data_IF_267835041003
#
_entry.id   IF_267835041003
#
_cell.length_a   1.000
_cell.length_b   1.000
_cell.length_c   1.000
_cell.angle_alpha   90.00
_cell.angle_beta   90.00
_cell.angle_gamma   90.00
#
_symmetry.space_group_name_H-M   'P 1'
#
loop_
_entity.id
_entity.type
_entity.pdbx_description
1 polymer ?
#
# COMPACT_ATOMS: atom_id res chain seq x y z
N UNK A 1 19.23 10.62 19.11
CA UNK A 1 18.82 10.80 17.51
C UNK A 1 18.08 9.82 16.65
N UNK A 2 19.08 8.70 16.34
CA UNK A 2 18.43 7.72 15.41
C UNK A 2 17.05 7.01 15.43
N UNK A 3 16.87 7.20 16.33
CA UNK A 3 14.77 6.67 16.56
C UNK A 3 13.74 7.58 16.31
N UNK A 4 14.38 8.45 15.70
CA UNK A 4 12.77 9.49 15.97
C UNK A 4 12.84 9.77 14.18
N UNK A 5 14.36 9.45 13.44
CA UNK A 5 14.44 9.47 11.69
C UNK A 5 13.30 7.95 11.95
N UNK A 6 13.51 6.73 12.29
CA UNK A 6 12.95 5.71 11.97
C UNK A 6 11.54 5.90 12.01
N UNK A 7 10.64 6.49 13.15
CA UNK A 7 9.57 7.01 13.28
C UNK A 7 8.88 7.56 12.46
N UNK A 8 9.19 9.13 11.69
CA UNK A 8 8.96 9.61 10.62
C UNK A 8 9.39 9.39 8.86
N UNK A 9 9.95 8.42 9.36
CA UNK A 9 10.25 7.10 7.67
C UNK A 9 8.99 6.43 7.56
N UNK A 10 8.85 5.65 8.81
CA UNK A 10 7.83 4.68 8.82
C UNK A 10 6.13 5.61 8.75
N UNK A 11 5.91 6.51 9.04
CA UNK A 11 4.50 7.69 9.20
C UNK A 11 4.70 8.13 7.52
N UNK A 12 5.69 8.41 6.78
CA UNK A 12 5.81 8.81 5.34
C UNK A 12 5.44 7.67 4.65
N UNK A 13 6.27 6.20 5.22
CA UNK A 13 5.93 5.00 4.38
C UNK A 13 4.34 4.32 4.15
N UNK A 14 3.24 5.26 5.34
CA UNK A 14 1.81 5.18 5.31
C UNK A 14 1.11 5.85 4.71
N UNK A 15 1.58 6.86 4.63
CA UNK A 15 1.22 8.06 3.72
C UNK A 15 0.94 7.98 1.85
N UNK A 16 1.74 7.60 1.73
CA UNK A 16 1.97 6.87 0.21
C UNK A 16 0.66 6.13 -0.17
N UNK A 17 0.42 5.40 0.33
CA UNK A 17 -0.92 4.60 0.08
C UNK A 17 -1.32 5.71 -0.91
N UNK A 18 -1.52 6.73 -2.20
CA UNK A 18 -2.25 7.33 -2.78
C UNK A 18 -2.12 6.05 -4.12
N UNK A 19 -3.15 5.89 -4.76
CA UNK A 19 -3.46 5.43 -5.58
C UNK A 19 -2.39 5.26 -6.48
N UNK A 20 -1.47 4.00 -6.92
CA UNK A 20 0.28 3.88 -7.47
C UNK A 20 -0.60 3.80 -8.75
N UNK A 21 -1.79 3.16 -9.00
CA UNK A 21 -2.53 3.37 -10.48
C UNK A 21 -2.26 4.70 -11.31
N UNK A 22 -2.53 5.78 -10.26
CA UNK A 22 -3.19 6.83 -10.97
C UNK A 22 -1.62 7.51 -11.28
N UNK A 23 -0.53 7.45 -10.47
CA UNK A 23 0.82 8.46 -10.41
C UNK A 23 1.31 7.59 -11.44
N UNK A 24 1.58 6.46 -11.61
CA UNK A 24 2.02 5.21 -12.65
C UNK A 24 1.00 5.92 -14.40
N UNK A 25 -0.31 6.24 -14.55
CA UNK A 25 -0.80 7.33 -15.95
C UNK A 25 -0.26 8.34 -16.12
N UNK A 26 0.03 9.17 -15.29
CA UNK A 26 0.63 10.61 -15.23
C UNK A 26 1.86 10.37 -15.88
N UNK A 27 2.74 9.58 -14.54
CA UNK A 27 4.31 9.79 -15.19
C UNK A 27 4.34 9.27 -15.97
N UNK A 28 3.39 7.82 -16.65
CA UNK A 28 3.75 7.60 -18.01
C UNK A 28 3.41 8.83 -19.14
N UNK A 29 2.34 9.58 -18.80
CA UNK A 29 1.87 10.56 -19.99
C UNK A 29 3.26 11.84 -19.94
N UNK A 30 3.66 12.00 -18.58
CA UNK A 30 4.46 12.88 -18.65
C UNK A 30 5.97 12.54 -19.29
N UNK A 31 6.32 11.02 -18.98
CA UNK A 31 7.28 10.39 -19.81
C UNK A 31 7.20 10.22 -20.91
N UNK A 32 6.22 10.03 -21.66
CA UNK A 32 6.30 10.15 -23.51
C UNK A 32 6.23 11.44 -23.72
N UNK A 33 5.30 12.85 -23.35
CA UNK A 33 5.45 13.91 -23.55
C UNK A 33 6.88 13.83 -23.26
N UNK A 34 7.94 14.04 -22.30
CA UNK A 34 9.44 14.49 -22.33
C UNK A 34 10.00 13.85 -23.50
N UNK A 35 9.69 12.15 -23.55
CA UNK A 35 10.56 11.73 -25.01
C UNK A 35 10.40 12.61 -26.23
N UNK A 36 9.38 12.79 -26.31
CA UNK A 36 8.92 13.37 -27.82
C UNK A 36 9.23 14.88 -28.17
N UNK A 37 9.16 15.75 -27.25
CA UNK A 37 10.33 16.82 -26.94
C UNK A 37 11.47 17.07 -26.76
N UNK A 38 11.75 15.54 -25.84
CA UNK A 38 13.43 15.63 -26.32
C UNK A 38 14.29 15.18 -27.49
N UNK A 39 13.21 13.98 -28.24
CA UNK A 39 13.74 13.59 -29.74
C UNK A 39 13.41 14.94 -30.91
N UNK A 40 12.30 15.70 -30.26
CA UNK A 40 12.23 16.86 -31.33
C UNK A 40 13.42 18.03 -31.26
N UNK A 41 13.77 17.95 -30.35
CA UNK A 41 15.04 19.30 -29.76
C UNK A 41 14.50 20.27 -29.17
N UNK A 42 13.16 20.03 -28.77
CA UNK A 42 12.69 21.95 -28.70
C UNK A 42 12.96 22.22 -26.69
N UNK A 43 13.35 20.85 -26.20
CA UNK A 43 13.78 21.25 -24.87
C UNK A 43 14.72 22.07 -24.19
N UNK A 44 14.74 23.07 -23.84
CA UNK A 44 15.82 24.39 -22.98
C UNK A 44 16.81 22.96 -22.11
N UNK A 45 18.29 23.25 -22.09
CA UNK A 45 19.63 22.21 -21.34
C UNK A 45 18.35 22.11 -20.11
N UNK A 46 18.08 23.30 -19.59
CA UNK A 46 17.32 22.58 -18.07
C UNK A 46 16.24 21.93 -18.19
N UNK A 47 15.39 21.94 -19.14
CA UNK A 47 14.02 20.98 -19.14
C UNK A 47 14.63 19.53 -19.42
N UNK A 48 15.75 19.17 -20.43
CA UNK A 48 16.35 17.85 -20.48
C UNK A 48 16.99 18.01 -19.50
N UNK A 49 17.25 18.10 -18.54
CA UNK A 49 18.52 17.78 -17.26
C UNK A 49 17.04 17.54 -16.04
N UNK A 50 15.84 18.13 -15.84
CA UNK A 50 14.76 17.94 -15.42
C UNK A 50 14.28 16.87 -16.22
N UNK A 51 13.80 16.27 -17.08
CA UNK A 51 13.68 15.21 -17.31
C UNK A 51 14.24 14.28 -16.93
N UNK A 52 15.71 14.66 -17.58
CA UNK A 52 16.64 13.12 -16.81
C UNK A 52 16.74 12.62 -15.69
N UNK A 53 16.72 13.99 -14.60
CA UNK A 53 15.98 13.34 -13.28
C UNK A 53 15.29 12.47 -13.25
N UNK A 54 13.63 13.11 -13.52
CA UNK A 54 12.52 12.61 -13.71
C UNK A 54 12.66 11.18 -13.37
N UNK A 55 12.85 10.48 -15.00
CA UNK A 55 13.17 9.58 -15.62
C UNK A 55 13.81 8.42 -14.66
N UNK A 56 15.75 8.98 -13.87
CA UNK A 56 16.69 8.33 -12.71
C UNK A 56 15.62 8.26 -11.66
N UNK A 57 14.47 8.74 -11.24
CA UNK A 57 13.99 8.59 -9.83
C UNK A 57 13.07 7.94 -10.48
N UNK A 58 12.36 7.70 -11.35
CA UNK A 58 10.99 6.59 -12.22
C UNK A 58 12.07 5.44 -12.10
N UNK A 59 12.83 5.07 -12.47
CA UNK A 59 13.31 3.57 -12.66
C UNK A 59 14.11 3.14 -11.22
N UNK A 60 14.50 4.06 -10.57
CA UNK A 60 15.12 3.80 -9.38
C UNK A 60 13.93 3.44 -8.69
N UNK A 61 13.07 4.28 -8.19
CA UNK A 61 11.47 3.37 -7.56
C UNK A 61 11.11 1.98 -8.24
N UNK A 62 10.76 2.33 -9.28
CA UNK A 62 10.82 0.58 -10.04
C UNK A 62 11.55 -0.40 -9.56
N UNK A 63 12.98 -0.29 -9.76
CA UNK A 63 13.64 -1.37 -9.80
C UNK A 63 13.52 -1.55 -8.39
N UNK A 64 13.49 0.01 -7.00
CA UNK A 64 13.18 -0.58 -5.90
C UNK A 64 11.93 -1.64 -5.16
N UNK A 65 11.17 -1.61 -6.44
CA UNK A 65 9.50 -2.02 -6.11
C UNK A 65 9.76 -3.50 -6.29
N UNK A 66 10.59 -3.60 -7.65
CA UNK A 66 10.96 -4.71 -8.52
C UNK A 66 11.87 -5.84 -7.41
N UNK A 67 12.63 -5.16 -6.93
CA UNK A 67 14.05 -5.85 -5.68
C UNK A 67 13.08 -6.22 -4.67
N UNK A 68 12.04 -5.58 -3.92
CA UNK A 68 11.42 -5.90 -3.04
C UNK A 68 10.49 -7.08 -3.22
N UNK A 69 9.88 -6.83 -4.33
CA UNK A 69 8.89 -8.32 -4.60
C UNK A 69 10.07 -9.50 -4.95
N UNK A 70 10.70 -9.34 -5.37
CA UNK A 70 12.16 -10.61 -5.62
C UNK A 70 12.61 -11.27 -4.31
N UNK A 71 13.11 -10.25 -3.45
CA UNK A 71 12.76 -10.65 -2.28
C UNK A 71 11.78 -11.10 -1.48
N UNK A 72 10.83 -11.35 -1.43
CA UNK A 72 9.90 -11.52 -1.20
C UNK A 72 9.39 -12.80 -1.00
N UNK A 73 9.45 -12.57 -2.64
CA UNK A 73 9.31 -14.01 -3.27
C UNK A 73 10.55 -15.05 -2.63
N UNK A 74 11.61 -14.57 -3.07
CA UNK A 74 12.91 -15.34 -2.69
C UNK A 74 12.33 -15.56 -1.08
N UNK A 75 12.09 -14.97 -0.61
CA UNK A 75 11.67 -15.66 1.10
C UNK A 75 10.95 -16.87 1.13
N UNK A 76 9.94 -16.41 0.38
CA UNK A 76 8.46 -17.51 0.60
C UNK A 76 9.35 -18.88 0.08
N UNK A 77 10.28 -19.01 -0.93
CA UNK A 77 10.89 -19.69 -1.72
C UNK A 77 12.10 -20.73 -0.70
N UNK A 78 12.25 -19.84 0.15
CA UNK A 78 13.86 -20.19 1.07
C UNK A 78 12.75 -21.27 2.42
N UNK A 79 11.94 -20.50 2.45
CA UNK A 79 11.12 -21.10 3.47
C UNK A 79 10.59 -22.28 3.31
N UNK A 80 9.49 -22.69 2.20
CA UNK A 80 9.19 -24.01 1.57
C UNK A 80 10.09 -24.59 1.09
N UNK A 81 11.28 -24.33 0.85
CA UNK A 81 12.41 -25.58 1.05
C UNK A 81 13.39 -25.92 2.41
N UNK A 82 13.00 -25.14 3.42
CA UNK A 82 13.80 -25.31 4.69
C UNK A 82 12.94 -25.89 5.54
N UNK A 83 11.86 -26.03 5.16
CA UNK A 83 10.13 -26.45 6.43
C UNK A 83 9.35 -27.35 5.61
N UNK A 84 9.43 -27.65 4.18
CA UNK A 84 8.83 -28.43 3.78
C UNK A 84 7.98 -28.38 3.06
N UNK A 85 7.49 -26.66 2.92
CA UNK A 85 5.82 -26.07 2.83
C UNK A 85 5.65 -25.92 1.34
N UNK A 86 4.44 -25.56 1.13
CA UNK A 86 3.86 -25.28 -0.44
C UNK A 86 3.25 -23.60 -0.41
N UNK A 87 3.92 -23.14 0.45
CA UNK A 87 3.69 -21.26 0.56
C UNK A 87 3.07 -21.01 -0.99
N UNK A 88 2.28 -20.22 -1.19
CA UNK A 88 1.79 -19.66 -2.14
C UNK A 88 2.82 -18.36 -2.31
N UNK A 89 3.24 -17.79 -3.43
CA UNK A 89 4.12 -17.01 -3.97
C UNK A 89 3.06 -15.78 -4.45
N UNK A 90 2.12 -16.31 -4.86
CA UNK A 90 1.04 -15.40 -5.84
C UNK A 90 0.47 -14.45 -5.07
N UNK A 91 -0.52 -15.07 -4.01
CA UNK A 91 -1.56 -14.35 -3.32
C UNK A 91 -0.44 -14.11 -1.82
N UNK A 92 0.19 -12.59 -1.60
CA UNK A 92 0.44 -12.38 -0.51
C UNK A 92 -0.41 -11.44 0.45
N UNK A 93 -0.80 -11.31 1.66
CA UNK A 93 -1.19 -10.57 2.23
C UNK A 93 0.01 -10.00 2.70
N UNK A 94 -0.94 -8.16 2.81
CA UNK A 94 -0.30 -7.41 3.04
C UNK A 94 1.06 -6.67 1.89
N UNK A 95 1.63 -7.59 1.17
CA UNK A 95 2.12 -7.01 0.09
C UNK A 95 1.55 -5.77 -0.57
N UNK A 96 2.37 -4.58 -0.60
CA UNK A 96 3.72 -4.27 -0.73
C UNK A 96 4.74 -3.92 0.82
N UNK A 97 3.85 -4.15 2.02
CA UNK A 97 4.41 -4.30 3.06
C UNK A 97 5.77 -5.26 3.26
N UNK A 98 7.04 -4.42 4.38
CA UNK A 98 7.90 -5.42 4.86
C UNK A 98 7.21 -6.56 5.49
N UNK A 99 6.27 -6.70 6.19
CA UNK A 99 5.84 -7.76 7.03
C UNK A 99 4.49 -8.22 5.96
N UNK A 100 4.19 -8.87 5.71
CA UNK A 100 3.54 -10.16 4.91
C UNK A 100 3.14 -11.53 5.24
N UNK A 101 2.25 -11.75 5.24
CA UNK A 101 1.66 -13.22 5.01
C UNK A 101 1.40 -14.19 3.78
N UNK A 102 1.99 -15.37 4.02
CA UNK A 102 1.52 -16.33 2.73
C UNK A 102 1.33 -17.90 2.89
N UNK A 103 0.33 -17.92 2.38
CA UNK A 103 -0.32 -19.44 3.05
C UNK A 103 0.08 -20.73 2.11
N UNK A 104 -0.09 -21.51 2.75
CA UNK A 104 -0.06 -22.67 2.34
C UNK A 104 -1.49 -23.86 2.82
N UNK A 105 -2.70 -23.79 2.05
CA UNK A 105 -3.61 -24.21 2.07
C UNK A 105 -3.83 -26.05 1.92
N UNK A 106 -2.75 -26.34 1.52
CA UNK A 106 -2.52 -27.99 1.58
C UNK A 106 -2.54 -28.62 3.14
N UNK A 107 -1.44 -27.44 3.79
CA UNK A 107 -0.49 -28.24 4.83
C UNK A 107 -1.17 -27.24 6.08
N UNK A 108 -2.27 -26.51 5.55
CA UNK A 108 -3.08 -25.40 6.93
C UNK A 108 -2.32 -24.71 7.42
N UNK A 109 -1.01 -24.43 6.94
CA UNK A 109 -0.09 -23.53 7.72
C UNK A 109 -0.18 -22.26 7.03
N UNK A 110 0.03 -21.18 7.96
CA UNK A 110 0.31 -20.06 7.76
C UNK A 110 2.01 -19.17 7.81
N UNK A 111 2.05 -18.61 7.08
CA UNK A 111 4.22 -17.96 7.31
C UNK A 111 4.27 -16.69 7.43
N UNK A 112 4.20 -16.11 8.67
CA UNK A 112 4.75 -14.48 8.53
C UNK A 112 5.65 -14.08 8.37
N UNK A 113 5.80 -13.58 7.63
CA UNK A 113 7.16 -13.33 6.61
C UNK A 113 7.83 -11.99 7.11
N UNK A 114 8.33 -11.52 7.35
CA UNK A 114 9.36 -10.09 7.39
C UNK A 114 10.62 -9.87 6.44
N UNK A 115 10.46 -8.83 5.12
CA UNK A 115 11.34 -9.72 4.04
C UNK A 115 12.44 -8.54 3.79
N UNK A 116 12.44 -7.61 5.13
CA UNK A 116 13.42 -6.42 5.73
C UNK A 116 14.07 -7.01 6.37
N UNK A 117 14.01 -8.21 7.08
CA UNK A 117 14.93 -8.80 8.18
C UNK A 117 15.54 -10.36 7.49
N UNK A 118 14.29 -11.30 6.88
CA UNK A 118 14.49 -12.03 6.68
C UNK A 118 13.71 -13.09 7.65
N UNK A 119 13.54 -12.57 8.59
CA UNK A 119 12.91 -13.36 9.71
C UNK A 119 11.06 -13.66 9.36
N UNK A 120 10.81 -15.06 9.75
CA UNK A 120 9.62 -15.75 9.53
C UNK A 120 9.46 -16.27 10.74
N UNK A 121 7.94 -16.23 10.99
CA UNK A 121 7.14 -17.71 12.14
C UNK A 121 5.87 -18.05 10.89
N UNK A 122 6.26 -19.65 11.85
CA UNK A 122 5.31 -20.57 10.76
C UNK A 122 3.63 -20.57 12.09
N UNK A 123 2.77 -20.61 11.89
CA UNK A 123 1.73 -20.74 12.77
C UNK A 123 0.96 -21.99 11.92
N UNK A 124 0.23 -22.48 12.87
CA UNK A 124 -1.19 -23.00 11.87
C UNK A 124 -2.40 -22.04 11.35
N UNK A 125 -3.45 -22.56 11.05
CA UNK A 125 -4.41 -21.35 10.65
C UNK A 125 -5.50 -21.39 12.04
N UNK A 126 -5.53 -22.43 12.63
CA UNK A 126 -6.18 -22.63 14.03
C UNK A 126 -5.68 -21.02 14.86
N UNK A 127 -4.46 -20.83 14.71
CA UNK A 127 -3.89 -19.29 15.36
C UNK A 127 -4.79 -18.24 14.99
N UNK A 128 -5.47 -18.34 13.17
CA UNK A 128 -6.34 -17.19 13.00
C UNK A 128 -8.03 -17.55 13.73
N UNK A 129 -8.27 -16.75 14.27
CA UNK A 129 -9.71 -16.68 15.09
C UNK A 129 -10.69 -16.42 14.27
N UNK A 130 -10.43 -15.19 13.50
CA UNK A 130 -11.86 -14.84 12.46
C UNK A 130 -11.03 -13.56 11.80
N UNK A 131 -11.35 -13.27 10.52
CA UNK A 131 -11.43 -12.15 9.87
C UNK A 131 -12.33 -11.31 9.50
N UNK A 132 -12.39 -9.62 9.50
CA UNK A 132 -13.39 -8.78 9.09
C UNK A 132 -13.07 -7.78 8.28
N UNK A 133 -13.95 -7.26 7.46
CA UNK A 133 -13.25 -6.08 6.60
C UNK A 133 -14.20 -4.85 7.19
N UNK A 134 -12.95 -4.06 8.30
CA UNK A 134 -13.56 -2.52 8.45
C UNK A 134 -13.32 -1.36 7.26
N UNK A 135 -14.09 -0.27 7.94
CA UNK A 135 -14.50 0.61 6.59
C UNK A 135 -14.30 1.77 7.72
N UNK A 136 -13.04 3.26 7.17
CA UNK A 136 -13.44 4.30 8.20
C UNK A 136 -13.36 5.11 7.32
N UNK A 137 -14.66 6.14 7.29
CA UNK A 137 -14.89 7.35 6.81
C UNK A 137 -14.23 8.40 7.65
N UNK A 138 -13.27 9.05 6.52
CA UNK A 138 -12.58 10.30 7.26
C UNK A 138 -13.07 11.15 6.32
N UNK A 139 -13.78 11.94 7.83
CA UNK A 139 -13.96 13.57 7.17
C UNK A 139 -13.09 14.50 7.35
N UNK A 140 -12.61 14.90 6.12
CA UNK A 140 -11.28 16.12 6.07
C UNK A 140 -12.17 17.42 5.56
N UNK A 141 -12.20 17.93 6.78
CA UNK A 141 -12.51 19.59 6.37
C UNK A 141 -11.71 20.09 5.73
N UNK A 142 -11.61 20.68 4.84
CA UNK A 142 -10.52 21.55 3.96
C UNK A 142 -11.10 23.14 4.24
N UNK A 143 -10.89 23.55 5.50
CA UNK A 143 -10.86 24.87 5.73
C UNK A 143 -9.67 25.88 4.46
N UNK A 144 -9.75 26.01 3.18
CA UNK A 144 -9.07 26.56 2.42
C UNK A 144 -9.39 27.10 0.84
N UNK A 145 -10.46 28.37 1.40
CA UNK A 145 -10.96 28.68 -0.05
C UNK A 145 -11.99 29.70 -0.05
N UNK A 146 -11.68 31.07 0.22
CA UNK A 146 -12.83 31.91 0.25
C UNK A 146 -13.32 32.21 -1.01
N UNK A 147 -14.68 31.32 -0.57
CA UNK A 147 -15.73 31.48 -1.39
C UNK A 147 -17.02 32.28 -0.75
N UNK A 148 -16.88 33.50 -0.61
CA UNK A 148 -17.53 34.58 0.01
C UNK A 148 -18.95 34.44 -0.84
N UNK A 149 -19.69 33.92 -0.49
CA UNK A 149 -21.15 34.05 -1.18
C UNK A 149 -21.84 35.12 -0.36
N UNK A 150 -22.37 36.28 -0.94
CA UNK A 150 -22.26 37.53 -0.58
C UNK A 150 -24.15 37.58 -0.62
N UNK A 151 -24.99 36.92 0.67
CA UNK A 151 -26.22 37.54 0.48
C UNK A 151 -26.98 38.20 -0.14
N UNK A 152 -27.99 39.04 0.02
CA UNK A 152 -28.85 40.11 -0.82
C UNK A 152 -28.77 40.92 -0.02
N UNK A 153 -28.42 40.98 0.70
CA UNK A 153 -27.78 41.95 2.25
C UNK A 153 -26.51 42.47 2.15
N UNK A 154 -25.67 41.88 1.75
CA UNK A 154 -23.95 42.63 1.62
C UNK A 154 -23.32 42.08 2.64
N UNK A 155 -23.75 40.86 3.49
CA UNK A 155 -23.18 40.33 4.36
C UNK A 155 -22.20 38.80 3.42
N UNK A 156 -21.20 38.35 3.51
CA UNK A 156 -20.08 37.54 3.56
C UNK A 156 -20.55 36.46 4.29
N UNK A 157 -21.32 34.86 3.82
CA UNK A 157 -21.54 34.00 5.12
C UNK A 157 -20.10 33.46 4.47
N UNK A 158 -19.14 32.64 5.74
CA UNK A 158 -18.14 31.39 5.36
C UNK A 158 -18.83 30.29 4.88
N UNK A 159 -18.72 30.05 3.19
CA UNK A 159 -19.12 28.47 3.00
C UNK A 159 -18.23 27.72 3.42
N UNK A 160 -18.74 26.80 4.59
CA UNK A 160 -17.95 25.55 4.95
C UNK A 160 -18.37 24.51 3.82
N UNK A 161 -17.83 24.68 2.45
CA UNK A 161 -17.49 23.10 1.71
C UNK A 161 -17.11 21.89 2.37
N UNK A 162 -17.85 21.20 3.24
CA UNK A 162 -17.37 19.87 3.17
C UNK A 162 -17.27 18.98 2.15
N UNK A 163 -16.15 18.81 1.77
CA UNK A 163 -15.92 17.65 0.33
C UNK A 163 -15.59 16.55 1.35
N UNK A 164 -16.37 16.09 0.56
CA UNK A 164 -17.07 14.06 1.09
C UNK A 164 -15.14 13.33 0.89
N UNK A 165 -15.21 12.72 2.31
CA UNK A 165 -14.63 11.59 2.86
C UNK A 165 -13.94 10.65 2.30
N UNK A 166 -13.13 10.42 2.22
CA UNK A 166 -11.70 9.41 1.99
C UNK A 166 -12.16 7.90 2.83
N UNK A 167 -12.79 6.60 2.53
CA UNK A 167 -13.25 5.56 2.73
C UNK A 167 -11.97 4.69 3.11
N UNK A 168 -11.16 4.66 3.88
CA UNK A 168 -9.88 3.79 4.18
C UNK A 168 -10.61 2.33 4.09
N UNK A 169 -10.32 1.42 3.59
CA UNK A 169 -10.62 -0.30 3.80
C UNK A 169 -9.55 -0.45 4.41
N UNK A 170 -10.08 -1.67 5.37
CA UNK A 170 -8.81 -2.43 5.50
C UNK A 170 -9.32 -3.94 6.31
N UNK A 171 -8.44 -4.62 6.19
CA UNK A 171 -8.33 -6.23 6.39
C UNK A 171 -8.16 -6.61 7.50
N UNK A 172 -9.50 -6.97 8.83
CA UNK A 172 -8.43 -7.41 9.70
C UNK A 172 -8.22 -8.77 9.82
N UNK A 173 -7.14 -9.60 10.30
CA UNK A 173 -7.04 -10.73 10.70
C UNK A 173 -7.21 -10.54 12.55
N UNK A 174 -8.44 -11.56 12.81
CA UNK A 174 -8.11 -11.54 14.85
C UNK A 174 -7.16 -12.96 14.89
N UNK A 175 -6.42 -12.79 15.75
CA UNK A 175 -5.38 -13.83 16.15
C UNK A 175 -5.89 -14.41 17.25
N UNK A 176 -5.83 -15.81 17.62
CA UNK A 176 -5.59 -16.34 18.81
C UNK A 176 -5.30 -15.75 20.07
N UNK A 177 -4.22 -15.00 20.14
CA UNK A 177 -3.48 -14.40 21.03
C UNK A 177 -4.74 -13.34 21.38
N UNK A 178 -4.53 -13.36 22.49
CA UNK A 178 -5.50 -12.05 23.08
C UNK A 178 -4.24 -10.94 23.71
N UNK A 179 -3.24 -11.43 23.80
CA UNK A 179 -2.25 -10.20 24.15
C UNK A 179 -2.02 -9.54 22.86
N UNK A 180 -2.46 -10.14 21.61
CA UNK A 180 -1.59 -9.58 20.42
C UNK A 180 -3.00 -8.89 19.85
N UNK A 181 -2.15 -7.18 19.04
CA UNK A 181 -4.18 -6.75 18.90
C UNK A 181 -3.72 -7.18 17.53
N UNK A 182 -5.13 -6.77 16.69
CA UNK A 182 -5.73 -7.56 15.61
C UNK A 182 -5.08 -7.21 14.23
N UNK A 183 -4.38 -7.90 13.55
CA UNK A 183 -3.35 -7.72 12.51
C UNK A 183 -4.23 -6.52 11.37
N UNK A 184 -3.79 -5.94 10.89
CA UNK A 184 -5.02 -4.52 10.35
C UNK A 184 -3.50 -4.69 8.56
N UNK A 185 -4.64 -4.73 7.96
CA UNK A 185 -3.96 -4.56 6.49
C UNK A 185 -5.08 -3.60 6.16
N UNK A 186 -4.40 -1.96 5.45
CA UNK A 186 -4.61 -0.98 4.58
C UNK A 186 -4.82 -1.56 3.36
N UNK A 187 -5.93 -1.61 2.14
CA UNK A 187 -6.18 -1.83 1.10
C UNK A 187 -7.30 -1.41 0.36
N UNK A 188 -7.36 -1.34 -1.16
CA UNK A 188 -8.44 -0.80 -1.67
C UNK A 188 -9.66 -1.63 -1.27
N UNK A 189 -10.99 -1.02 -1.36
CA UNK A 189 -12.40 -1.47 -1.33
C UNK A 189 -12.22 -3.02 -2.20
N UNK A 190 -12.02 -3.10 -3.24
CA UNK A 190 -12.06 -4.76 -3.96
C UNK A 190 -11.43 -5.51 -3.47
N UNK A 191 -10.29 -5.32 -3.29
CA UNK A 191 -8.74 -5.91 -2.66
C UNK A 191 -9.41 -6.70 -0.48
N UNK A 192 -9.86 -5.88 -0.19
CA UNK A 192 -10.53 -6.28 1.22
C UNK A 192 -11.50 -6.86 1.02
N UNK A 193 -12.64 -6.73 0.31
CA UNK A 193 -13.42 -7.79 -0.45
C UNK A 193 -12.67 -9.51 -0.69
N UNK A 194 -12.72 -9.22 -1.92
CA UNK A 194 -11.44 -10.03 -2.31
C UNK A 194 -10.86 -11.03 -0.95
N UNK A 195 -9.92 -10.57 -0.45
CA UNK A 195 -9.02 -10.94 0.53
C UNK A 195 -9.96 -11.95 1.49
N UNK A 196 -11.61 -10.83 2.05
CA UNK A 196 -12.60 -11.48 3.20
C UNK A 196 -13.14 -12.88 2.07
N UNK A 197 -13.23 -12.79 0.94
CA UNK A 197 -13.49 -13.74 0.59
C UNK A 197 -12.64 -15.13 0.20
N UNK A 198 -11.11 -14.92 -0.02
CA UNK A 198 -10.54 -16.19 -0.01
C UNK A 198 -9.97 -16.42 1.30
N UNK A 199 -10.27 -15.52 2.55
CA UNK A 199 -10.35 -16.11 4.25
C UNK A 199 -11.06 -17.22 4.71
N UNK A 200 -12.52 -16.49 3.95
CA UNK A 200 -13.43 -17.86 4.03
C UNK A 200 -13.41 -19.25 3.60
N UNK A 201 -12.89 -18.83 2.29
CA UNK A 201 -12.23 -20.42 1.30
C UNK A 201 -10.97 -21.03 2.44
N UNK A 202 -9.85 -20.39 2.81
CA UNK A 202 -8.79 -20.99 3.30
C UNK A 202 -9.00 -21.31 5.15
N UNK A 203 -9.57 -21.13 5.59
CA UNK A 203 -9.84 -20.77 6.94
C UNK A 203 -11.22 -21.76 7.62
N UNK A 204 -11.99 -21.76 6.64
CA UNK A 204 -13.37 -22.28 6.89
C UNK A 204 -13.47 -24.19 6.32
N UNK A 205 -12.37 -24.44 5.55
CA UNK A 205 -12.27 -26.06 4.81
C UNK A 205 -11.59 -26.72 5.73
#
# INVERSE_FOLDING_TARGET
MKTCLRTLGARLANSVVIPAAWVSGLAMIGLLWGMIEFSSGKLTVEGRQLFLASVSIFCLAMWHLIRRKRRAKALVASINLKEGLSLDDTQLLGFPSPLFFAFDPSNKKLAQCQSATGDYQIRDFTWVTGWQFEWQQINSKVSGGVLQIVDGAGMGVPADEIRRRFIRFTLVLMVADTSHPPLRFPMSRSAAEGWCARCNVLFKC
#
